data_IF_037965181759
#
_entry.id   IF_037965181759
#
_cell.length_a   1.000
_cell.length_b   1.000
_cell.length_c   1.000
_cell.angle_alpha   90.00
_cell.angle_beta   90.00
_cell.angle_gamma   90.00
#
_symmetry.space_group_name_H-M   'P 1'
#
loop_
_entity.id
_entity.type
_entity.pdbx_description
1 polymer ?
#
# COMPACT_ATOMS: atom_id res chain seq x y z
N UNK A 1 5.92 2.68 19.30
CA UNK A 1 5.87 2.24 18.22
C UNK A 1 6.71 3.18 17.10
N UNK A 2 6.64 4.37 17.48
CA UNK A 2 7.34 5.09 16.44
C UNK A 2 8.74 5.14 15.97
N UNK A 3 9.56 4.77 17.45
CA UNK A 3 10.65 5.41 17.79
C UNK A 3 11.27 4.25 17.56
N UNK A 4 10.84 2.97 17.06
CA UNK A 4 11.27 1.60 16.86
C UNK A 4 11.00 1.59 15.34
N UNK A 5 10.32 2.59 14.92
CA UNK A 5 10.17 2.25 12.92
C UNK A 5 11.18 3.19 12.50
N UNK A 6 11.28 4.49 12.88
CA UNK A 6 12.09 5.70 13.12
C UNK A 6 13.88 5.10 13.02
N UNK A 7 14.11 3.87 13.71
CA UNK A 7 15.26 3.47 13.41
C UNK A 7 15.92 2.24 12.55
N UNK A 8 14.45 2.16 11.73
CA UNK A 8 14.68 1.23 10.32
C UNK A 8 15.04 1.74 9.88
N UNK A 9 14.55 3.33 9.41
CA UNK A 9 14.83 3.89 8.13
C UNK A 9 16.25 5.10 8.43
N UNK A 10 16.54 5.34 7.54
CA UNK A 10 18.02 6.30 7.25
C UNK A 10 17.48 7.90 7.22
N UNK A 11 17.67 8.73 7.57
CA UNK A 11 17.46 10.19 7.57
C UNK A 11 17.24 9.89 5.96
N UNK A 12 16.15 11.41 5.56
CA UNK A 12 15.50 11.50 4.30
C UNK A 12 15.05 10.50 3.59
N UNK A 13 15.23 9.28 4.24
CA UNK A 13 14.17 8.09 3.67
C UNK A 13 12.49 8.71 3.76
N UNK A 14 11.73 8.80 3.05
CA UNK A 14 10.27 9.17 3.05
C UNK A 14 9.50 9.11 4.21
N UNK A 15 9.65 7.57 4.26
CA UNK A 15 9.09 6.71 5.22
C UNK A 15 9.62 7.32 7.01
N UNK A 16 10.88 7.64 6.89
CA UNK A 16 11.09 8.24 8.37
C UNK A 16 10.70 9.56 8.75
N UNK A 17 10.99 10.37 7.63
CA UNK A 17 10.74 11.55 7.37
C UNK A 17 9.02 11.80 7.71
N UNK A 18 8.29 11.22 7.39
CA UNK A 18 6.89 11.26 7.89
C UNK A 18 6.36 10.61 9.08
N UNK A 19 7.24 9.71 9.28
CA UNK A 19 7.02 9.16 10.67
C UNK A 19 7.73 10.18 12.10
N UNK A 20 8.68 11.09 11.82
CA UNK A 20 9.43 11.96 12.50
C UNK A 20 8.61 13.26 12.79
N UNK A 21 7.48 13.36 12.19
CA UNK A 21 6.86 14.42 12.24
C UNK A 21 7.19 15.30 10.85
N UNK A 22 7.63 14.88 10.19
CA UNK A 22 8.57 16.07 8.87
C UNK A 22 7.02 15.62 8.23
N UNK A 23 6.94 17.20 7.52
CA UNK A 23 5.57 17.44 7.19
C UNK A 23 6.44 16.97 4.97
N UNK A 24 6.44 15.54 5.20
CA UNK A 24 6.53 15.21 4.08
C UNK A 24 5.87 15.32 2.51
N UNK A 25 4.43 15.88 3.34
CA UNK A 25 3.16 15.85 2.69
C UNK A 25 2.23 16.93 3.78
N UNK A 26 3.28 18.78 3.58
CA UNK A 26 3.08 19.50 4.09
C UNK A 26 1.66 20.04 3.22
N UNK A 27 0.42 19.84 3.87
CA UNK A 27 -0.68 20.69 3.89
C UNK A 27 -0.98 21.90 4.10
N UNK A 28 -0.21 22.84 3.79
CA UNK A 28 0.19 24.21 4.79
C UNK A 28 -1.46 24.56 3.52
N UNK A 29 -2.43 25.47 4.51
CA UNK A 29 -3.36 25.88 3.55
C UNK A 29 -3.44 26.80 2.46
N UNK A 30 -1.93 27.45 2.56
CA UNK A 30 -1.43 28.33 1.26
C UNK A 30 -1.20 27.68 0.72
N UNK A 31 -1.16 26.41 0.18
CA UNK A 31 -0.75 25.62 -0.68
C UNK A 31 -2.16 24.99 -1.71
N UNK A 32 -3.33 25.56 -1.36
CA UNK A 32 -4.16 24.73 -1.39
C UNK A 32 -5.16 26.20 -2.17
N UNK A 33 -5.52 26.31 -3.92
CA UNK A 33 -6.64 26.90 -4.19
C UNK A 33 -7.75 26.67 -4.01
N UNK A 34 -8.41 27.13 -3.09
CA UNK A 34 -9.86 26.60 -3.16
C UNK A 34 -10.89 27.87 -4.06
N UNK A 35 -11.62 27.12 -5.05
CA UNK A 35 -12.42 27.31 -6.02
C UNK A 35 -13.96 27.05 -5.33
N UNK A 36 -14.62 28.61 -5.83
CA UNK A 36 -16.27 28.30 -5.66
C UNK A 36 -17.42 27.94 -6.85
N UNK A 37 -17.30 27.01 -7.57
CA UNK A 37 -18.26 26.75 -8.38
C UNK A 37 -19.34 27.81 -8.96
N UNK A 38 -19.61 28.67 -9.98
CA UNK A 38 -21.11 29.43 -10.19
C UNK A 38 -22.23 29.27 -10.71
N UNK A 39 -22.42 27.89 -11.11
CA UNK A 39 -23.86 27.34 -11.65
C UNK A 39 -24.10 25.86 -11.08
N UNK A 40 -23.78 24.72 -11.59
CA UNK A 40 -24.22 23.49 -11.58
C UNK A 40 -23.32 22.49 -10.53
N UNK A 41 -22.53 23.22 -9.78
CA UNK A 41 -22.37 22.85 -8.29
C UNK A 41 -22.25 23.92 -7.06
N UNK A 42 -23.46 24.87 -7.00
CA UNK A 42 -23.56 25.68 -6.16
C UNK A 42 -23.41 25.55 -4.58
N UNK A 43 -22.37 26.46 -3.87
CA UNK A 43 -22.18 25.72 -2.44
C UNK A 43 -21.54 24.46 -2.16
N UNK A 44 -20.77 24.48 -3.85
CA UNK A 44 -19.45 23.20 -3.24
C UNK A 44 -18.14 23.97 -3.13
N UNK A 45 -16.80 23.14 -2.78
CA UNK A 45 -16.15 23.54 -2.71
C UNK A 45 -15.27 22.77 -4.13
N UNK A 46 -14.25 23.39 -5.19
CA UNK A 46 -13.52 23.12 -5.87
C UNK A 46 -12.07 23.03 -5.10
N UNK A 47 -11.28 22.05 -5.21
CA UNK A 47 -9.72 22.46 -4.10
C UNK A 47 -8.57 22.05 -5.60
N UNK A 48 -7.69 22.99 -5.85
CA UNK A 48 -6.19 22.03 -6.75
C UNK A 48 -5.26 22.26 -5.38
N UNK A 49 -4.62 21.05 -5.43
CA UNK A 49 -3.65 20.97 -4.17
C UNK A 49 -2.51 20.57 -5.20
N UNK A 50 -0.76 21.35 -4.81
CA UNK A 50 -0.22 20.53 -4.86
C UNK A 50 0.99 19.81 -3.79
N UNK A 51 1.11 18.51 -3.89
CA UNK A 51 1.72 17.43 -2.61
C UNK A 51 3.15 17.52 -2.89
N UNK A 52 3.52 17.64 -4.42
CA UNK A 52 4.97 17.67 -4.97
C UNK A 52 5.88 18.88 -4.58
N UNK A 53 6.84 18.79 -5.47
CA UNK A 53 8.11 19.44 -5.36
C UNK A 53 8.14 19.71 -7.40
N UNK A 54 7.80 21.07 -7.58
CA UNK A 54 8.21 21.38 -8.99
C UNK A 54 7.79 20.26 -9.70
N UNK A 55 8.01 19.45 -11.05
CA UNK A 55 7.56 19.11 -11.80
C UNK A 55 8.36 17.75 -12.22
N UNK A 56 8.70 17.15 -10.72
CA UNK A 56 9.14 15.97 -10.80
C UNK A 56 8.26 14.93 -10.63
N UNK A 57 8.62 13.82 -10.81
CA UNK A 57 7.47 12.80 -10.85
C UNK A 57 7.55 12.57 -8.92
N UNK A 58 6.31 12.74 -8.47
CA UNK A 58 6.20 12.64 -6.68
C UNK A 58 5.77 11.43 -6.58
N UNK A 59 4.34 10.87 -7.33
CA UNK A 59 4.03 9.43 -7.27
C UNK A 59 4.72 8.75 -8.60
N UNK A 60 4.99 7.45 -8.64
CA UNK A 60 5.40 6.46 -9.55
C UNK A 60 4.27 5.76 -10.35
N UNK A 61 3.88 6.16 -11.22
CA UNK A 61 2.60 6.08 -11.64
C UNK A 61 1.86 4.10 -11.83
N UNK A 62 3.33 3.33 -11.67
CA UNK A 62 2.82 2.02 -11.96
C UNK A 62 2.00 1.55 -10.23
N UNK A 63 2.92 1.97 -9.52
CA UNK A 63 2.25 1.73 -8.05
C UNK A 63 1.03 2.48 -7.81
N UNK A 64 0.68 3.84 -8.10
CA UNK A 64 0.08 4.54 -7.89
C UNK A 64 -1.50 3.78 -8.48
N UNK A 65 -1.37 3.50 -9.91
CA UNK A 65 -2.60 2.64 -10.50
C UNK A 65 -2.76 1.28 -9.95
N UNK A 66 -1.84 0.47 -9.30
CA UNK A 66 -1.70 -0.68 -8.55
C UNK A 66 -2.18 -0.46 -7.27
N UNK A 67 -2.66 0.52 -6.76
CA UNK A 67 -3.18 0.92 -5.15
C UNK A 67 -4.60 1.16 -5.36
N UNK A 68 -4.98 2.02 -6.30
CA UNK A 68 -6.14 2.47 -6.92
C UNK A 68 -6.65 1.29 -7.44
N UNK A 69 -6.48 0.24 -8.18
CA UNK A 69 -7.13 -0.60 -8.84
C UNK A 69 -7.73 -1.67 -7.57
N UNK A 70 -6.57 -1.85 -6.79
CA UNK A 70 -7.07 -2.70 -5.64
C UNK A 70 -7.90 -1.72 -4.76
N UNK A 71 -7.94 -0.81 -4.36
CA UNK A 71 -8.75 0.03 -3.41
C UNK A 71 -10.12 0.04 -4.76
N UNK A 72 -10.30 -0.24 -5.86
CA UNK A 72 -11.31 0.08 -6.39
C UNK A 72 -12.52 0.10 -5.38
N UNK A 73 -12.91 -1.55 -5.28
CA UNK A 73 -14.69 -1.89 -4.69
C UNK A 73 -14.59 -0.69 -3.59
N UNK A 74 -13.91 0.16 -3.03
CA UNK A 74 -14.35 1.44 -2.30
C UNK A 74 -14.34 2.58 -2.92
N UNK A 75 -14.48 2.49 -3.79
CA UNK A 75 -14.49 3.79 -5.41
C UNK A 75 -16.06 3.29 -5.88
N UNK A 76 -16.51 4.53 -5.87
CA UNK A 76 -17.60 4.90 -6.95
C UNK A 76 -17.22 4.20 -8.44
N UNK A 77 -16.71 5.12 -9.00
CA UNK A 77 -15.99 5.28 -10.04
C UNK A 77 -14.41 5.33 -9.91
N UNK A 78 -13.15 4.58 -10.93
CA UNK A 78 -11.84 4.80 -10.99
C UNK A 78 -11.35 4.39 -12.30
N UNK A 79 -10.65 5.15 -12.55
CA UNK A 79 -9.34 5.19 -13.72
C UNK A 79 -8.23 5.56 -13.60
N UNK A 80 -7.02 4.52 -14.19
CA UNK A 80 -5.52 5.18 -14.11
C UNK A 80 -4.81 4.84 -15.05
N UNK A 81 -4.18 6.02 -16.18
CA UNK A 81 -3.42 5.68 -17.17
C UNK A 81 -2.09 5.92 -16.76
N UNK A 82 -1.29 4.51 -16.28
CA UNK A 82 0.20 4.61 -16.64
C UNK A 82 0.71 5.60 -17.08
N UNK A 83 0.74 5.86 -18.55
CA UNK A 83 1.50 6.74 -19.55
C UNK A 83 1.53 7.78 -19.48
N UNK A 84 0.36 8.38 -19.00
CA UNK A 84 -0.29 9.81 -18.79
C UNK A 84 0.10 9.97 -17.40
N UNK A 85 0.66 9.09 -16.56
CA UNK A 85 0.50 9.53 -15.07
C UNK A 85 -0.65 10.48 -14.48
N UNK A 86 -2.15 9.72 -14.96
CA UNK A 86 -2.92 10.31 -14.17
C UNK A 86 -4.20 9.55 -13.88
N UNK A 87 -4.57 9.60 -12.53
CA UNK A 87 -5.97 8.91 -11.97
C UNK A 87 -6.39 9.82 -12.26
N UNK A 88 -8.06 9.21 -11.92
CA UNK A 88 -9.31 9.57 -12.07
C UNK A 88 -10.26 8.85 -11.16
N UNK A 89 -11.10 9.66 -10.12
CA UNK A 89 -11.34 8.44 -9.07
C UNK A 89 -12.37 9.05 -8.91
N UNK A 90 -13.46 8.33 -8.53
CA UNK A 90 -15.01 9.25 -7.42
C UNK A 90 -15.16 8.34 -6.23
N UNK A 91 -14.82 8.98 -5.12
CA UNK A 91 -15.09 8.68 -3.76
C UNK A 91 -15.51 9.06 -3.02
N UNK A 92 -16.39 8.99 -2.08
CA UNK A 92 -17.51 9.20 -1.15
C UNK A 92 -18.13 10.59 -1.73
N UNK A 93 -18.42 10.65 -3.23
CA UNK A 93 -19.20 11.36 -4.11
C UNK A 93 -18.35 12.20 -4.49
N UNK A 94 -17.26 12.87 -4.31
CA UNK A 94 -16.00 14.01 -4.48
C UNK A 94 -15.54 12.94 -6.33
N UNK A 95 -15.33 14.17 -6.90
CA UNK A 95 -14.53 13.31 -8.04
C UNK A 95 -13.12 13.88 -7.84
N UNK A 96 -11.54 13.41 -7.92
CA UNK A 96 -10.67 13.90 -7.29
C UNK A 96 -9.67 13.15 -8.89
N UNK A 97 -9.09 13.97 -8.90
CA UNK A 97 -7.95 13.70 -10.27
C UNK A 97 -6.62 13.85 -9.59
N UNK A 98 -5.87 13.01 -9.75
CA UNK A 98 -4.35 12.52 -9.47
C UNK A 98 -3.42 12.34 -10.18
N UNK A 99 -2.24 13.49 -10.47
CA UNK A 99 -1.31 13.22 -11.35
C UNK A 99 -0.18 13.07 -10.73
N UNK A 100 0.92 12.19 -11.90
CA UNK A 100 2.15 11.95 -11.40
C UNK A 100 2.95 13.10 -10.56
N UNK A 101 3.01 14.16 -10.90
CA UNK A 101 3.72 15.11 -10.01
C UNK A 101 3.26 15.77 -8.95
N UNK A 102 2.24 14.91 -8.20
CA UNK A 102 1.65 15.40 -6.46
C UNK A 102 0.55 16.41 -6.83
N UNK A 103 -0.04 16.97 -8.00
CA UNK A 103 -1.10 17.77 -8.03
C UNK A 103 -2.36 17.18 -8.33
N UNK A 104 -3.11 17.50 -7.40
CA UNK A 104 -4.91 16.78 -6.31
C UNK A 104 -5.51 18.02 -7.20
N UNK A 105 -6.98 17.38 -7.83
CA UNK A 105 -7.84 18.33 -7.79
C UNK A 105 -8.89 17.52 -7.26
N UNK A 106 -9.36 18.70 -6.34
CA UNK A 106 -10.76 17.46 -5.65
C UNK A 106 -12.13 18.67 -5.91
N UNK A 107 -13.18 17.81 -6.70
CA UNK A 107 -14.14 18.19 -7.01
C UNK A 107 -15.19 18.23 -6.04
N UNK A 108 -16.35 18.86 -5.91
CA UNK A 108 -17.88 18.28 -5.11
C UNK A 108 -17.41 18.43 -3.67
N UNK A 109 -16.43 18.78 -2.98
CA UNK A 109 -16.22 18.82 -1.70
C UNK A 109 -17.37 20.17 -0.96
N UNK A 110 -18.18 19.54 0.23
CA UNK A 110 -18.99 20.31 0.43
C UNK A 110 -18.28 21.87 1.42
N UNK A 111 -17.21 21.65 2.42
CA UNK A 111 -16.76 22.84 2.60
C UNK A 111 -14.93 22.43 2.93
N UNK A 112 -14.04 23.68 3.10
CA UNK A 112 -12.65 23.81 2.86
C UNK A 112 -12.63 22.53 3.53
N UNK A 113 -12.76 22.32 5.36
CA UNK A 113 -12.24 21.06 5.86
C UNK A 113 -12.83 19.74 5.63
N UNK A 114 -14.02 19.62 4.53
CA UNK A 114 -13.99 18.43 4.08
C UNK A 114 -12.78 18.28 3.04
N UNK A 115 -12.36 19.16 2.16
CA UNK A 115 -11.33 18.91 1.32
C UNK A 115 -9.98 18.21 1.99
N UNK A 116 -9.70 19.08 3.49
CA UNK A 116 -8.79 18.68 3.90
C UNK A 116 -8.98 17.06 4.62
N UNK A 117 -9.98 16.56 4.81
CA UNK A 117 -10.05 15.42 5.39
C UNK A 117 -9.96 14.41 4.25
N UNK A 118 -10.69 14.59 3.21
CA UNK A 118 -10.13 13.89 2.12
C UNK A 118 -8.99 13.93 1.64
N UNK A 119 -8.58 14.93 1.60
CA UNK A 119 -6.79 14.91 0.88
C UNK A 119 -5.93 14.14 2.49
N UNK A 120 -6.12 14.50 3.63
CA UNK A 120 -5.70 13.26 4.31
C UNK A 120 -5.39 12.02 4.03
N UNK A 121 -6.70 11.28 4.23
CA UNK A 121 -7.28 9.81 3.91
C UNK A 121 -6.67 9.55 2.23
N UNK A 122 -6.64 10.55 1.42
CA UNK A 122 -6.06 10.31 0.29
C UNK A 122 -4.43 10.33 -0.09
N UNK A 123 -3.77 10.86 1.06
CA UNK A 123 -2.51 10.76 1.29
C UNK A 123 -2.23 9.76 1.68
N UNK A 124 -2.93 8.79 2.74
CA UNK A 124 -2.48 7.52 3.71
C UNK A 124 -2.23 6.52 2.54
N UNK A 125 -3.33 7.07 1.83
CA UNK A 125 -3.86 5.88 0.82
C UNK A 125 -3.27 5.60 -0.68
N UNK A 126 -2.30 6.81 -0.87
CA UNK A 126 -1.06 6.76 -1.98
C UNK A 126 0.24 6.94 -1.51
N UNK A 127 0.22 6.90 0.21
CA UNK A 127 1.53 7.03 -0.01
C UNK A 127 2.67 6.27 -0.31
N UNK A 128 2.17 4.78 -0.33
CA UNK A 128 3.23 3.86 -1.17
C UNK A 128 3.58 4.21 -2.27
N UNK A 129 2.82 5.14 -3.38
CA UNK A 129 2.91 5.31 -4.84
C UNK A 129 4.28 6.57 -4.45
N UNK A 130 4.44 7.32 -3.32
CA UNK A 130 5.37 8.58 -3.41
C UNK A 130 6.40 7.87 -3.60
N UNK A 131 7.49 8.75 -4.63
CA UNK A 131 8.61 8.34 -4.86
C UNK A 131 9.35 9.13 -3.32
N UNK A 132 10.41 8.26 -3.22
CA UNK A 132 11.76 8.23 -2.35
C UNK A 132 12.77 9.49 -2.72
N UNK A 133 12.73 10.53 -1.89
CA UNK A 133 13.97 11.94 -2.32
C UNK A 133 15.53 11.13 -1.89
N UNK A 134 15.72 10.36 -1.21
CA UNK A 134 17.19 9.85 -1.23
C UNK A 134 17.21 9.04 -2.09
N UNK A 135 16.37 7.79 -2.43
CA UNK A 135 16.87 6.31 -3.27
C UNK A 135 16.03 6.33 -4.39
N UNK A 136 15.18 7.28 -4.96
CA UNK A 136 14.65 7.51 -6.12
C UNK A 136 13.60 6.61 -6.71
N UNK A 137 13.33 5.54 -5.42
CA UNK A 137 12.49 4.39 -5.85
C UNK A 137 11.12 4.55 -5.05
N UNK A 138 9.96 4.21 -4.99
CA UNK A 138 8.71 3.89 -4.58
C UNK A 138 8.72 4.11 -3.37
N UNK A 139 7.74 4.45 -2.28
CA UNK A 139 8.48 4.21 -0.41
C UNK A 139 7.85 2.97 -0.20
N UNK A 140 6.55 2.63 -1.18
CA UNK A 140 6.61 0.91 -0.87
C UNK A 140 7.52 -0.15 -1.30
N UNK A 141 8.38 -0.17 -1.60
CA UNK A 141 9.70 -0.55 -1.77
C UNK A 141 10.53 -0.12 -0.52
N UNK A 142 10.65 0.91 0.19
CA UNK A 142 11.48 1.46 0.84
C UNK A 142 11.16 0.28 2.15
N UNK A 143 9.42 0.47 2.29
CA UNK A 143 8.62 -0.32 3.60
C UNK A 143 9.18 -2.07 3.36
N UNK A 144 9.00 -2.28 2.08
CA UNK A 144 9.04 -3.72 1.97
C UNK A 144 10.65 -4.09 2.13
N UNK A 145 11.79 -3.29 2.07
CA UNK A 145 12.74 -3.37 2.66
C UNK A 145 14.22 -3.96 1.38
N UNK A 146 13.26 -3.85 0.20
CA UNK A 146 14.29 -3.85 -1.51
C UNK A 146 15.19 -2.72 -1.28
N UNK A 147 15.17 -1.88 -0.85
CA UNK A 147 15.79 -0.33 -0.11
C UNK A 147 17.21 -0.44 0.19
N UNK A 148 18.11 -0.67 -0.11
CA UNK A 148 19.46 -0.67 0.50
C UNK A 148 20.17 0.63 0.94
N UNK A 149 19.17 1.57 -0.03
CA UNK A 149 20.00 3.25 0.20
C UNK A 149 18.99 3.75 1.61
N UNK A 150 18.09 3.13 2.13
CA UNK A 150 16.78 3.74 3.31
C UNK A 150 16.75 2.67 4.25
N UNK A 151 17.54 1.54 4.38
CA UNK A 151 17.21 0.43 5.31
C UNK A 151 18.57 0.56 6.04
N UNK A 152 19.00 0.89 7.51
CA UNK A 152 19.59 0.18 8.43
C UNK A 152 19.72 -1.35 8.61
N UNK A 153 21.24 -1.98 8.72
CA UNK A 153 21.14 -2.99 8.38
C UNK A 153 20.98 -3.59 9.56
N UNK A 154 20.40 -3.40 10.98
CA UNK A 154 20.17 -4.17 12.14
C UNK A 154 18.96 -3.85 12.11
N UNK A 155 17.92 -3.23 11.39
CA UNK A 155 16.57 -2.40 11.61
C UNK A 155 15.37 -3.56 11.70
N UNK A 156 15.59 -4.63 10.62
CA UNK A 156 14.16 -5.27 10.41
C UNK A 156 14.09 -5.86 11.12
N UNK A 157 14.43 -6.65 12.30
CA UNK A 157 13.79 -7.04 13.51
C UNK A 157 12.98 -6.83 14.62
N UNK A 158 12.92 -5.34 14.50
CA UNK A 158 12.21 -4.27 15.32
C UNK A 158 10.74 -4.30 15.39
N UNK A 159 9.95 -4.21 14.14
CA UNK A 159 8.43 -4.27 13.73
C UNK A 159 7.68 -4.68 14.36
N UNK A 160 7.93 -6.36 14.21
CA UNK A 160 6.97 -7.76 14.46
C UNK A 160 6.20 -7.30 16.39
N UNK A 161 6.97 -6.63 17.17
CA UNK A 161 6.47 -6.39 18.37
C UNK A 161 5.40 -5.45 18.98
N UNK A 162 5.01 -5.07 17.99
CA UNK A 162 4.66 -3.56 18.04
C UNK A 162 2.43 -3.54 17.66
N UNK A 163 2.51 -5.04 16.82
CA UNK A 163 0.93 -4.32 16.12
C UNK A 163 0.10 -5.16 17.07
N UNK A 164 -0.02 -5.52 18.21
CA UNK A 164 -0.88 -6.37 19.01
C UNK A 164 -1.81 -5.42 19.88
N UNK A 165 -1.67 -4.05 19.61
CA UNK A 165 -1.92 -2.74 20.33
C UNK A 165 -2.59 -1.76 20.11
N UNK A 166 -2.69 -1.89 18.31
CA UNK A 166 -3.23 -0.38 17.94
C UNK A 166 -5.04 -1.25 17.45
N UNK A 167 -5.66 -0.38 17.76
CA UNK A 167 -7.42 -0.01 17.68
C UNK A 167 -7.92 -0.81 16.46
N UNK A 168 -6.92 -0.05 15.48
CA UNK A 168 -7.11 -0.27 13.97
C UNK A 168 -6.39 -2.01 13.62
N UNK A 169 -6.08 -2.32 14.48
CA UNK A 169 -4.74 -3.71 14.12
C UNK A 169 -5.79 -5.07 13.63
N UNK A 170 -7.07 -4.94 13.76
CA UNK A 170 -8.13 -5.81 13.07
C UNK A 170 -7.63 -5.87 11.80
N UNK A 171 -7.97 -4.99 11.16
CA UNK A 171 -7.88 -5.03 9.45
C UNK A 171 -6.68 -4.98 9.15
N UNK A 172 -5.52 -5.28 9.37
CA UNK A 172 -3.98 -5.74 9.30
C UNK A 172 -4.14 -7.15 9.50
N UNK A 173 -4.70 -8.06 10.63
CA UNK A 173 -4.77 -8.58 11.62
C UNK A 173 -5.51 -9.87 10.20
N UNK A 174 -6.66 -9.29 9.70
CA UNK A 174 -7.78 -10.12 8.68
C UNK A 174 -6.74 -9.54 7.39
N UNK A 175 -6.11 -8.67 6.85
CA UNK A 175 -5.41 -9.06 5.90
C UNK A 175 -4.13 -10.24 5.85
N UNK A 176 -3.80 -10.27 6.60
CA UNK A 176 -2.42 -11.01 7.07
C UNK A 176 -3.14 -12.58 7.01
N UNK A 177 -4.90 -12.66 8.08
CA UNK A 177 -5.15 -14.18 7.86
C UNK A 177 -5.50 -14.41 6.31
N UNK A 178 -5.91 -13.85 5.33
CA UNK A 178 -6.31 -13.53 4.19
C UNK A 178 -4.82 -14.18 3.32
N UNK A 179 -3.89 -14.20 3.27
CA UNK A 179 -2.65 -13.80 2.83
C UNK A 179 -2.20 -15.34 3.17
N UNK A 180 -2.23 -15.42 4.67
CA UNK A 180 -1.86 -16.82 5.62
C UNK A 180 -2.77 -17.70 4.72
N UNK A 181 -3.98 -17.91 4.58
CA UNK A 181 -4.51 -19.16 3.77
C UNK A 181 -4.55 -18.96 2.46
N UNK A 182 -3.93 -17.91 1.63
CA UNK A 182 -4.00 -18.32 -0.16
C UNK A 182 -2.36 -18.98 0.13
N UNK A 183 -1.45 -19.12 1.21
CA UNK A 183 -0.34 -19.11 1.63
C UNK A 183 -0.20 -20.97 1.54
N UNK A 184 -1.23 -21.30 2.67
CA UNK A 184 -1.32 -22.66 2.77
C UNK A 184 -2.27 -23.77 1.89
N UNK A 185 -3.02 -22.78 0.84
CA UNK A 185 -3.76 -23.04 -0.23
C UNK A 185 -2.94 -23.68 -0.94
N UNK A 186 -2.12 -22.70 -1.77
CA UNK A 186 -0.70 -22.47 -2.40
C UNK A 186 0.20 -23.90 -2.39
N UNK A 187 0.76 -23.65 -1.40
CA UNK A 187 1.89 -24.99 -0.18
C UNK A 187 0.81 -26.47 -0.93
N UNK A 188 -0.24 -26.36 -0.54
CA UNK A 188 -1.56 -27.73 -0.71
C UNK A 188 -2.00 -28.37 -2.52
N UNK A 189 -1.82 -27.25 -3.29
CA UNK A 189 -2.38 -27.64 -4.23
C UNK A 189 -1.57 -28.04 -5.43
N UNK A 190 -2.70 -29.12 -5.79
CA UNK A 190 -1.84 -30.22 -7.12
C UNK A 190 -2.44 -29.28 -8.54
N UNK A 191 -2.06 -29.55 -9.36
CA UNK A 191 -2.19 -29.20 -10.69
C UNK A 191 -3.10 -29.00 -11.33
N UNK A 192 -3.87 -29.49 -10.60
CA UNK A 192 -5.47 -29.97 -11.51
C UNK A 192 -6.24 -29.18 -11.03
N UNK A 193 -6.17 -28.37 -9.40
CA UNK A 193 -6.36 -27.39 -8.80
C UNK A 193 -5.96 -26.04 -8.92
N UNK A 194 -5.30 -25.43 -9.85
CA UNK A 194 -4.68 -24.48 -10.26
C UNK A 194 -5.41 -22.79 -10.41
N UNK A 195 -6.29 -23.70 -11.60
CA UNK A 195 -7.51 -22.56 -11.73
C UNK A 195 -8.20 -21.64 -10.85
N UNK A 196 -8.68 -22.58 -10.01
CA UNK A 196 -9.56 -22.52 -8.81
C UNK A 196 -8.60 -21.90 -7.95
N UNK A 197 -7.58 -22.36 -7.50
CA UNK A 197 -6.84 -21.41 -6.56
C UNK A 197 -6.11 -20.24 -7.09
N UNK A 198 -6.05 -20.23 -8.63
CA UNK A 198 -5.83 -18.90 -9.17
C UNK A 198 -7.15 -17.61 -8.45
N UNK A 199 -8.63 -18.27 -8.79
CA UNK A 199 -9.43 -16.89 -8.69
C UNK A 199 -9.55 -17.04 -7.30
N UNK A 200 -9.64 -17.51 -6.48
CA UNK A 200 -9.50 -17.88 -4.71
C UNK A 200 -8.31 -16.93 -4.35
N UNK A 201 -7.19 -17.19 -4.73
CA UNK A 201 -5.95 -16.36 -4.15
C UNK A 201 -5.91 -14.56 -4.92
N UNK A 202 -6.32 -14.99 -6.16
CA UNK A 202 -6.28 -13.16 -6.65
C UNK A 202 -7.70 -12.32 -5.73
N UNK A 203 -9.11 -13.22 -5.41
CA UNK A 203 -9.97 -12.31 -4.22
C UNK A 203 -9.38 -12.28 -3.05
N UNK A 204 -8.37 -13.60 -2.43
CA UNK A 204 -8.68 -13.22 -1.25
C UNK A 204 -7.31 -12.01 -1.06
N UNK A 205 -6.03 -12.38 -1.78
CA UNK A 205 -5.40 -11.03 -2.04
C UNK A 205 -5.47 -9.78 -2.59
N UNK A 206 -7.00 -9.40 -2.79
CA UNK A 206 -7.25 -8.13 -3.36
C UNK A 206 -8.24 -7.87 -2.03
N UNK A 207 -9.05 -8.74 -1.60
CA UNK A 207 -9.72 -8.73 -0.23
C UNK A 207 -8.31 -8.30 0.98
N UNK A 208 -7.70 -8.74 1.14
CA UNK A 208 -6.49 -8.09 1.78
C UNK A 208 -5.80 -6.56 1.56
N UNK A 209 -5.19 -6.51 0.75
CA UNK A 209 -4.62 -5.40 -0.12
C UNK A 209 -6.26 -3.51 0.39
N UNK A 210 -7.46 -4.08 0.41
CA UNK A 210 -8.37 -3.78 0.39
C UNK A 210 -8.04 -3.30 2.06
N UNK A 211 -8.57 -4.21 2.76
CA UNK A 211 -7.93 -3.96 4.49
C UNK A 211 -7.01 -3.57 4.54
N UNK A 212 -5.91 -3.49 3.84
CA UNK A 212 -4.54 -2.58 4.56
C UNK A 212 -4.75 -0.90 3.89
N UNK A 213 -5.23 -0.99 3.02
CA UNK A 213 -5.58 0.48 2.41
C UNK A 213 -6.69 1.05 3.65
N UNK A 214 -7.32 0.85 4.11
CA UNK A 214 -8.46 0.91 5.20
C UNK A 214 -7.81 1.39 6.48
N UNK A 215 -6.60 0.01 6.93
CA UNK A 215 -6.02 0.88 8.03
C UNK A 215 -5.10 1.39 7.84
N UNK A 216 -4.41 1.63 6.64
CA UNK A 216 -3.59 3.00 5.98
C UNK A 216 -4.25 4.29 6.21
N UNK A 217 -5.40 4.16 5.73
CA UNK A 217 -6.02 5.84 5.82
C UNK A 217 -6.64 5.87 7.07
N UNK A 218 -7.12 4.86 8.34
CA UNK A 218 -7.67 5.39 9.48
C UNK A 218 -6.51 4.94 10.17
N UNK A 219 -5.15 4.83 10.36
CA UNK A 219 -4.05 4.78 11.24
C UNK A 219 -3.79 6.62 11.90
N UNK A 220 -3.96 6.26 12.79
CA UNK A 220 -3.73 7.71 13.47
C UNK A 220 -2.85 8.28 13.36
N UNK A 221 -1.41 7.37 13.87
CA UNK A 221 -0.29 7.98 14.05
C UNK A 221 0.65 7.40 12.12
N UNK A 222 1.57 8.14 11.79
CA UNK A 222 2.18 7.48 10.62
C UNK A 222 3.15 6.47 10.67
N UNK A 223 3.98 6.35 11.91
CA UNK A 223 4.10 4.64 12.88
C UNK A 223 3.53 3.73 12.12
N UNK A 224 1.97 3.55 12.45
CA UNK A 224 1.22 2.80 12.30
C UNK A 224 0.90 2.81 10.57
N UNK A 225 0.64 4.06 9.98
CA UNK A 225 0.56 4.21 8.74
C UNK A 225 1.60 3.72 7.69
N UNK A 226 3.12 3.71 8.11
CA UNK A 226 4.40 2.62 8.29
C UNK A 226 3.84 1.11 8.09
N UNK A 227 3.61 0.62 8.94
CA UNK A 227 3.10 -0.55 9.32
C UNK A 227 2.16 -1.56 7.66
N UNK A 228 1.35 -0.03 7.51
CA UNK A 228 0.14 -0.56 6.67
C UNK A 228 1.01 -0.55 5.16
N UNK A 229 1.74 0.23 4.56
CA UNK A 229 2.61 0.42 3.68
C UNK A 229 3.41 -1.09 3.57
N UNK A 230 4.13 -1.23 4.68
CA UNK A 230 5.18 -2.54 4.29
C UNK A 230 4.18 -3.58 4.31
N UNK A 231 2.84 -3.86 4.76
CA UNK A 231 2.04 -5.08 4.57
C UNK A 231 1.29 -5.28 3.32
N UNK A 232 0.94 -3.31 2.85
CA UNK A 232 0.51 -3.32 1.20
C UNK A 232 1.73 -3.89 0.47
N UNK A 233 2.58 -3.74 0.50
CA UNK A 233 3.97 -3.90 0.14
C UNK A 233 4.50 -5.49 -0.33
N UNK A 234 4.05 -6.08 0.70
CA UNK A 234 3.74 -7.94 0.95
C UNK A 234 2.72 -8.37 0.38
N UNK A 235 1.68 -7.45 0.54
CA UNK A 235 0.40 -8.21 -0.25
C UNK A 235 0.97 -8.18 -2.28
N UNK A 236 1.38 -7.04 -2.35
CA UNK A 236 1.48 -6.72 -3.99
C UNK A 236 2.71 -7.51 -4.44
N UNK A 237 3.57 -7.95 -3.55
CA UNK A 237 4.84 -8.98 -3.82
C UNK A 237 4.06 -10.27 -4.26
N UNK A 238 2.91 -10.76 -3.06
CA UNK A 238 2.91 -11.98 -3.18
C UNK A 238 1.77 -12.42 -4.36
N UNK A 239 1.12 -11.35 -4.39
CA UNK A 239 0.08 -11.29 -5.51
C UNK A 239 0.89 -11.33 -7.41
N UNK A 240 1.97 -11.12 -7.11
CA UNK A 240 3.10 -11.43 -8.29
C UNK A 240 3.59 -12.54 -8.32
N UNK A 241 3.86 -12.91 -7.14
CA UNK A 241 4.69 -14.38 -7.06
C UNK A 241 3.56 -15.34 -7.51
N UNK A 242 2.33 -15.24 -7.14
CA UNK A 242 1.09 -16.15 -7.46
C UNK A 242 1.11 -16.02 -9.07
N UNK A 243 1.24 -14.86 -9.43
CA UNK A 243 0.76 -14.53 -11.05
C UNK A 243 1.84 -15.40 -11.51
N UNK A 244 3.57 -14.89 -11.22
CA UNK A 244 3.97 -16.17 -12.09
C UNK A 244 4.29 -17.02 -12.22
N UNK A 245 4.34 -17.42 -10.99
CA UNK A 245 4.01 -19.14 -10.82
C UNK A 245 2.73 -19.91 -11.65
N UNK A 246 1.52 -18.98 -11.62
CA UNK A 246 0.38 -19.71 -12.28
C UNK A 246 0.57 -19.26 -13.73
N UNK A 247 1.38 -18.14 -14.10
CA UNK A 247 1.36 -18.53 -15.59
C UNK A 247 3.13 -19.66 -15.87
N UNK A 248 3.75 -19.95 -14.74
CA UNK A 248 4.93 -20.92 -15.05
C UNK A 248 4.59 -22.11 -14.98
N UNK A 249 3.18 -22.57 -14.38
CA UNK A 249 2.69 -24.22 -14.45
C UNK A 249 1.70 -24.45 -15.68
N UNK A 250 1.15 -23.28 -15.59
CA UNK A 250 0.48 -23.07 -17.25
C UNK A 250 0.99 -23.34 -18.60
N UNK A 251 2.56 -23.00 -18.41
CA UNK A 251 2.93 -23.11 -19.85
C UNK A 251 3.78 -23.89 -19.79
N UNK A 252 4.22 -24.79 -18.40
CA UNK A 252 5.67 -26.16 -18.56
C UNK A 252 4.80 -27.02 -18.31
N UNK A 253 3.65 -27.31 -17.75
CA UNK A 253 3.15 -28.79 -17.37
C UNK A 253 3.88 -29.77 -16.62
N UNK A 254 4.93 -29.01 -15.74
CA UNK A 254 5.87 -29.68 -14.80
C UNK A 254 5.32 -29.57 -13.33
N UNK A 255 5.57 -30.25 -13.16
CA UNK A 255 5.12 -30.70 -11.14
C UNK A 255 6.30 -29.47 -10.38
N UNK A 256 7.59 -29.92 -11.26
CA UNK A 256 8.81 -28.75 -10.75
C UNK A 256 8.52 -27.22 -10.32
N UNK A 257 7.33 -26.98 -10.74
CA UNK A 257 6.94 -25.39 -10.55
C UNK A 257 6.66 -25.03 -9.01
N UNK A 258 6.38 -26.22 -8.96
CA UNK A 258 5.50 -26.47 -7.53
C UNK A 258 6.38 -26.13 -6.20
N UNK A 259 7.74 -26.83 -5.96
CA UNK A 259 8.79 -26.41 -5.46
C UNK A 259 9.30 -24.60 -5.08
N UNK A 260 9.58 -24.01 -6.40
CA UNK A 260 9.65 -22.55 -6.27
C UNK A 260 8.55 -22.15 -5.44
N UNK A 261 7.67 -22.73 -5.93
CA UNK A 261 6.24 -21.84 -5.29
C UNK A 261 5.92 -21.89 -4.06
N UNK A 262 6.84 -23.42 -2.93
CA UNK A 262 6.95 -23.45 -1.79
C UNK A 262 7.88 -22.91 -1.08
N UNK A 263 8.89 -22.74 -2.01
CA UNK A 263 10.05 -21.41 -1.55
C UNK A 263 9.79 -19.67 -1.24
N UNK A 264 9.01 -19.53 -2.45
CA UNK A 264 8.70 -18.28 -2.41
C UNK A 264 7.33 -17.97 -1.43
N UNK A 265 6.41 -19.27 -1.23
CA UNK A 265 5.44 -18.81 0.15
C UNK A 265 6.10 -18.81 1.41
N UNK A 266 7.08 -19.70 1.06
CA UNK A 266 7.67 -20.04 2.82
C UNK A 266 8.45 -18.63 2.80
N UNK A 267 9.30 -17.89 2.18
CA UNK A 267 10.02 -16.45 2.11
C UNK A 267 8.83 -15.62 2.40
N UNK A 268 7.68 -15.44 1.66
CA UNK A 268 6.41 -14.49 2.05
C UNK A 268 5.90 -14.55 3.30
N UNK A 269 5.58 -16.00 4.04
CA UNK A 269 5.21 -16.15 4.72
C UNK A 269 6.67 -16.36 5.97
N UNK A 270 7.80 -15.95 5.88
CA UNK A 270 8.75 -16.03 6.58
C UNK A 270 9.17 -14.20 7.02
N UNK A 271 8.44 -13.34 5.93
CA UNK A 271 8.73 -12.10 5.84
C UNK A 271 7.55 -11.45 6.43
N UNK A 272 6.40 -12.17 6.46
CA UNK A 272 5.08 -11.88 6.83
C UNK A 272 5.27 -12.01 8.37
N UNK A 273 5.91 -13.09 8.99
CA UNK A 273 5.86 -13.76 10.18
C UNK A 273 7.18 -12.91 10.93
N UNK A 274 8.12 -12.73 9.95
CA UNK A 274 9.32 -11.60 11.19
C UNK A 274 8.86 -10.33 11.51
N UNK A 275 8.04 -10.21 10.08
CA UNK A 275 7.80 -8.39 10.72
C UNK A 275 6.45 -8.52 11.21
N UNK A 276 5.76 -9.40 11.21
CA UNK A 276 4.42 -8.97 12.26
C UNK A 276 4.24 -9.77 13.42
N UNK A 277 4.57 -11.36 13.53
CA UNK A 277 4.10 -12.31 14.32
C UNK A 277 5.32 -12.19 15.68
N UNK A 278 6.65 -12.27 15.09
CA UNK A 278 7.50 -12.48 15.94
C UNK A 278 7.96 -13.62 15.78
N UNK A 279 9.35 -14.08 16.69
CA UNK A 279 10.00 -15.55 16.66
C UNK A 279 8.75 -16.60 17.12
N UNK A 280 7.79 -16.55 17.27
CA UNK A 280 6.78 -17.70 17.72
C UNK A 280 5.58 -18.11 16.62
N UNK A 281 5.92 -17.18 15.50
CA UNK A 281 5.33 -18.17 14.23
C UNK A 281 6.04 -18.73 13.45
N UNK A 282 7.59 -18.66 13.58
CA UNK A 282 8.57 -20.11 13.12
C UNK A 282 8.35 -20.81 13.27
N UNK A 283 8.44 -21.26 14.15
CA UNK A 283 7.70 -22.51 15.38
C UNK A 283 6.64 -22.68 14.58
N UNK A 284 5.27 -22.13 14.56
CA UNK A 284 4.23 -22.94 13.95
C UNK A 284 4.35 -22.62 12.20
N UNK A 285 5.06 -22.31 11.87
CA UNK A 285 5.56 -22.84 10.31
C UNK A 285 6.02 -24.02 9.92
N UNK A 286 7.17 -24.15 10.97
CA UNK A 286 8.10 -25.40 11.27
C UNK A 286 7.29 -26.45 11.42
N UNK A 287 6.03 -26.21 11.96
CA UNK A 287 5.20 -27.44 12.26
C UNK A 287 4.08 -27.68 11.15
N UNK A 288 4.05 -27.49 10.52
CA UNK A 288 3.03 -27.67 9.02
C UNK A 288 3.94 -28.26 8.43
#
# INVERSE_FOLDING_TARGET
MDNVVKRLFLEGCALREEIEGGKFIEFGEEKIAYIQPCASEKGKVTADIMMGRDEATFFEPSILCSILEAYKPMLAEGRCSRPLGVAVIKWKGRSITIFKNGRVNIKRALTKQDVLKVLRSLNRLLWGSVVCARCGRPVIECASGKCEKCMEEKGARGMAASLKKTLHGAFLASALEKLLEVSRKALGCRVNGLSRLKLEAQQKINGAAVDILNYLIEAPKAGEAALGVTALGLAMEFREAIQTLMNAALTTGKEGSLNELNEVALEGLNLLGTAILGRGFRERLENL
#
